data_IF_347666981762
#
_entry.id   IF_347666981762
#
_cell.length_a   1.000
_cell.length_b   1.000
_cell.length_c   1.000
_cell.angle_alpha   90.00
_cell.angle_beta   90.00
_cell.angle_gamma   90.00
#
_symmetry.space_group_name_H-M   'P 1'
#
loop_
_entity.id
_entity.type
_entity.pdbx_description
1 polymer ?
#
# COMPACT_ATOMS: atom_id res chain seq x y z
N UNK A 1 -17.02 -6.40 -7.70
CA UNK A 1 -15.43 -5.77 -7.95
C UNK A 1 -14.78 -6.19 -6.79
N UNK A 2 -13.81 -6.72 -7.36
CA UNK A 2 -12.86 -7.27 -6.42
C UNK A 2 -11.75 -6.57 -5.13
N UNK A 3 -11.82 -6.18 -4.14
CA UNK A 3 -10.77 -5.77 -3.49
C UNK A 3 -9.73 -6.31 -2.95
N UNK A 4 -8.77 -6.34 -2.72
CA UNK A 4 -7.51 -6.73 -1.83
C UNK A 4 -7.09 -5.91 -0.95
N UNK A 5 -6.62 -6.51 0.08
CA UNK A 5 -5.37 -5.75 1.12
C UNK A 5 -4.14 -6.41 0.61
N UNK A 6 -3.50 -4.97 0.03
CA UNK A 6 -1.98 -5.33 -0.13
C UNK A 6 -1.33 -4.43 0.36
N UNK A 7 0.10 -4.90 1.44
CA UNK A 7 0.73 -4.42 1.98
C UNK A 7 1.81 -4.47 1.00
N UNK A 8 2.69 -3.17 0.59
CA UNK A 8 3.58 -3.21 -0.36
C UNK A 8 4.74 -2.51 0.64
N UNK A 9 6.32 -3.00 1.02
CA UNK A 9 7.36 -2.54 1.76
C UNK A 9 7.66 -1.56 0.52
N UNK A 10 8.66 -0.53 1.30
CA UNK A 10 9.25 0.68 0.80
C UNK A 10 9.89 0.12 -0.26
N UNK A 11 9.40 1.36 -1.59
CA UNK A 11 9.50 0.79 -2.84
C UNK A 11 10.31 2.36 -3.45
N UNK A 12 11.32 2.23 -4.48
CA UNK A 12 11.75 3.45 -5.56
C UNK A 12 11.10 3.40 -6.64
N UNK A 13 10.78 4.46 -7.09
CA UNK A 13 10.61 4.77 -8.47
C UNK A 13 11.25 5.75 -8.99
N UNK A 14 11.36 5.61 -10.46
CA UNK A 14 11.96 6.66 -11.18
C UNK A 14 11.24 7.13 -12.33
N UNK A 15 11.27 8.56 -12.47
CA UNK A 15 10.11 8.98 -13.21
C UNK A 15 10.35 10.42 -13.82
N UNK A 16 9.16 11.07 -14.42
CA UNK A 16 8.93 12.32 -14.53
C UNK A 16 7.98 12.93 -13.71
N UNK A 17 8.37 14.15 -13.33
CA UNK A 17 7.93 14.51 -12.18
C UNK A 17 7.38 16.03 -12.68
N UNK A 18 5.21 15.73 -12.79
CA UNK A 18 5.02 16.96 -12.91
C UNK A 18 3.82 17.48 -11.82
N UNK A 19 3.30 19.09 -11.63
CA UNK A 19 3.07 19.34 -10.66
C UNK A 19 1.61 20.38 -11.55
N UNK A 20 0.28 20.23 -11.15
CA UNK A 20 -0.31 21.28 -11.82
C UNK A 20 -1.36 21.54 -10.87
N UNK A 21 -2.37 22.09 -11.20
CA UNK A 21 -4.22 22.54 -10.97
C UNK A 21 -4.81 21.07 -10.51
N UNK A 22 -4.82 20.63 -9.92
CA UNK A 22 -6.40 19.41 -8.81
C UNK A 22 -7.45 19.88 -10.10
N UNK A 23 -8.28 20.79 -10.24
CA UNK A 23 -9.12 21.20 -11.40
C UNK A 23 -9.48 20.68 -12.47
N UNK A 24 -8.21 20.86 -13.04
CA UNK A 24 -8.09 19.85 -14.20
C UNK A 24 -6.68 19.36 -14.21
N UNK A 25 -6.66 17.88 -13.98
CA UNK A 25 -5.44 17.16 -14.09
C UNK A 25 -4.85 16.66 -15.07
N UNK A 26 -5.69 16.62 -15.80
CA UNK A 26 -5.93 15.87 -17.32
C UNK A 26 -4.81 16.88 -18.10
N UNK A 27 -4.98 18.20 -18.31
CA UNK A 27 -4.27 19.19 -19.11
C UNK A 27 -2.84 19.31 -19.21
N UNK A 28 -2.21 18.56 -17.68
CA UNK A 28 -0.93 18.46 -17.79
C UNK A 28 -0.22 17.25 -17.38
N UNK A 29 -1.04 16.12 -16.60
CA UNK A 29 -0.81 14.65 -16.52
C UNK A 29 -0.05 14.01 -18.02
N UNK A 30 -1.46 14.24 -18.86
CA UNK A 30 -1.34 13.40 -20.32
C UNK A 30 -0.29 14.13 -20.81
N UNK A 31 0.32 15.34 -21.17
CA UNK A 31 1.30 15.62 -21.63
C UNK A 31 2.61 14.99 -20.97
N UNK A 32 2.71 15.08 -19.62
CA UNK A 32 3.66 14.34 -18.52
C UNK A 32 4.12 13.17 -19.11
N UNK A 33 3.16 11.97 -19.25
CA UNK A 33 3.20 10.75 -19.25
C UNK A 33 3.77 10.86 -21.13
N UNK A 34 2.85 11.57 -22.16
CA UNK A 34 4.14 11.84 -23.21
C UNK A 34 5.38 11.44 -23.41
N UNK A 35 5.90 12.64 -22.76
CA UNK A 35 7.04 13.00 -22.11
C UNK A 35 7.93 11.56 -21.75
N UNK A 36 7.45 11.04 -20.28
CA UNK A 36 7.51 9.66 -19.59
C UNK A 36 8.09 8.97 -21.21
N UNK A 37 7.07 8.72 -21.71
CA UNK A 37 6.97 7.32 -22.65
C UNK A 37 8.08 7.73 -23.94
N UNK A 38 7.78 9.17 -24.50
CA UNK A 38 8.72 9.27 -25.28
C UNK A 38 10.40 9.29 -25.27
N UNK A 39 10.92 9.66 -23.52
CA UNK A 39 12.24 9.56 -23.09
C UNK A 39 12.55 8.17 -22.86
N UNK A 40 11.42 7.16 -22.32
CA UNK A 40 11.80 5.88 -21.46
C UNK A 40 13.16 5.05 -21.91
N UNK A 41 13.35 5.11 -23.10
CA UNK A 41 14.51 4.30 -23.55
C UNK A 41 15.71 4.81 -22.35
N UNK A 42 15.79 6.22 -22.17
CA UNK A 42 17.02 6.37 -21.07
C UNK A 42 16.97 6.08 -19.68
N UNK A 43 15.88 5.39 -19.23
CA UNK A 43 15.81 4.80 -17.80
C UNK A 43 15.33 3.20 -18.01
N UNK A 44 15.19 2.68 -18.92
CA UNK A 44 14.63 1.50 -19.18
C UNK A 44 15.46 0.30 -18.83
N UNK A 45 16.66 0.29 -18.69
CA UNK A 45 17.75 -0.23 -18.08
C UNK A 45 18.18 -0.69 -17.03
N UNK A 46 17.47 0.68 -15.81
CA UNK A 46 17.22 0.69 -14.40
C UNK A 46 16.14 0.16 -13.89
N UNK A 47 14.78 0.03 -14.96
CA UNK A 47 13.63 -0.16 -14.33
C UNK A 47 14.02 -1.75 -13.90
N UNK A 48 12.76 -2.45 -12.95
CA UNK A 48 12.50 -3.60 -12.33
C UNK A 48 12.05 -4.08 -13.46
N UNK A 49 11.85 -5.44 -13.75
CA UNK A 49 11.51 -6.66 -14.66
C UNK A 49 10.56 -7.35 -13.68
N UNK A 50 10.07 -7.79 -14.07
CA UNK A 50 8.76 -9.04 -12.64
C UNK A 50 8.98 -9.87 -14.10
N UNK A 51 9.26 -10.91 -14.47
CA UNK A 51 8.79 -11.82 -15.43
C UNK A 51 9.12 -11.32 -16.66
N UNK A 52 10.16 -10.60 -16.62
CA UNK A 52 11.02 -10.06 -17.78
C UNK A 52 9.89 -8.42 -18.13
N UNK A 53 8.95 -8.11 -17.66
CA UNK A 53 7.74 -7.16 -17.75
C UNK A 53 8.84 -6.23 -16.90
N UNK A 54 8.35 -4.96 -17.60
CA UNK A 54 8.47 -3.62 -16.58
C UNK A 54 6.69 -3.00 -16.32
N UNK A 55 6.48 -2.61 -15.30
CA UNK A 55 5.17 -2.50 -14.94
C UNK A 55 5.36 -0.59 -14.69
N UNK A 56 4.39 0.39 -14.79
CA UNK A 56 5.14 1.42 -14.65
C UNK A 56 3.50 2.14 -14.12
N UNK A 57 3.64 3.25 -13.01
CA UNK A 57 3.28 3.94 -11.45
C UNK A 57 3.04 5.44 -12.39
N UNK A 58 1.68 5.75 -11.77
CA UNK A 58 1.18 7.19 -11.67
C UNK A 58 1.39 7.19 -9.89
N UNK A 59 2.27 7.56 -9.72
CA UNK A 59 2.37 7.73 -8.16
C UNK A 59 2.23 9.56 -7.77
N UNK A 60 1.33 9.79 -6.87
CA UNK A 60 0.77 11.17 -6.97
C UNK A 60 1.25 11.56 -5.19
N UNK A 61 1.28 12.60 -5.02
CA UNK A 61 1.86 13.30 -3.95
C UNK A 61 1.26 14.64 -4.06
N UNK A 62 0.91 15.32 -2.66
CA UNK A 62 1.11 16.95 -2.28
C UNK A 62 2.31 17.70 -2.42
N UNK A 63 2.17 18.66 -2.89
CA UNK A 63 3.33 20.22 -3.22
C UNK A 63 4.50 19.62 -2.36
N UNK A 64 4.41 19.20 -1.01
CA UNK A 64 5.44 18.73 -0.48
C UNK A 64 6.16 17.45 -0.34
N UNK A 65 5.68 17.01 -0.90
CA UNK A 65 6.27 14.94 -1.34
C UNK A 65 6.00 14.50 -0.09
N UNK A 66 5.13 14.49 0.54
CA UNK A 66 4.39 14.08 1.51
C UNK A 66 3.30 12.63 1.30
N UNK A 67 3.28 12.05 0.23
CA UNK A 67 2.10 11.63 -0.23
C UNK A 67 0.61 11.64 0.04
N UNK A 68 0.71 13.10 0.79
CA UNK A 68 -0.63 13.33 0.64
C UNK A 68 -1.40 13.58 -0.32
N UNK A 69 -2.85 13.71 0.25
CA UNK A 69 -3.80 13.95 -0.80
C UNK A 69 -3.55 15.36 -1.76
N UNK A 70 -3.93 15.55 -2.80
CA UNK A 70 -3.67 16.70 -3.50
C UNK A 70 -5.06 17.42 -2.72
N UNK A 71 -4.40 18.79 -2.74
CA UNK A 71 -5.39 19.88 -1.88
C UNK A 71 -6.24 20.39 -2.57
N UNK A 72 -7.38 21.43 -2.86
CA UNK A 72 -8.28 22.46 -3.94
C UNK A 72 -7.35 23.21 -5.00
N UNK A 73 -6.07 22.84 -4.82
CA UNK A 73 -5.59 23.79 -5.84
C UNK A 73 -4.80 22.89 -6.62
N UNK A 74 -3.63 22.08 -6.14
CA UNK A 74 -2.87 21.53 -6.88
C UNK A 74 -1.86 20.07 -6.32
N UNK A 75 -1.20 19.59 -6.73
CA UNK A 75 -0.68 18.48 -6.56
C UNK A 75 0.21 17.64 -7.62
N UNK A 76 1.24 16.86 -7.12
CA UNK A 76 2.22 16.33 -7.58
C UNK A 76 2.06 14.93 -8.50
N UNK A 77 2.66 14.87 -9.89
CA UNK A 77 2.29 13.17 -10.17
C UNK A 77 3.82 13.09 -10.56
N UNK A 78 4.34 11.77 -10.30
CA UNK A 78 5.25 11.12 -11.11
C UNK A 78 4.83 9.92 -12.31
N UNK A 79 5.30 9.87 -13.48
CA UNK A 79 5.07 8.88 -14.51
C UNK A 79 6.47 8.66 -14.18
N UNK A 80 6.03 7.22 -14.14
CA UNK A 80 7.51 6.42 -13.00
C UNK A 80 7.58 4.78 -13.65
N UNK A 81 8.64 3.99 -13.34
CA UNK A 81 8.66 2.56 -13.16
C UNK A 81 9.45 2.44 -11.67
N UNK A 82 9.33 1.29 -11.38
CA UNK A 82 9.94 0.68 -10.08
C UNK A 82 11.83 0.79 -10.87
N UNK A 83 12.14 1.07 -9.96
CA UNK A 83 13.86 0.99 -9.63
C UNK A 83 14.51 0.49 -8.17
N UNK A 84 15.58 0.12 -8.40
CA UNK A 84 16.44 -0.17 -6.92
C UNK A 84 16.55 0.96 -6.51
N UNK A 85 16.68 0.42 -5.00
CA UNK A 85 16.52 1.85 -3.78
C UNK A 85 18.31 2.21 -4.27
N UNK A 86 19.17 1.52 -4.31
CA UNK A 86 20.52 2.11 -5.00
C UNK A 86 20.49 2.95 -6.05
N UNK A 87 19.74 3.15 -7.13
CA UNK A 87 19.54 3.87 -8.26
C UNK A 87 18.70 5.13 -7.74
N UNK A 88 20.45 5.72 -8.62
CA UNK A 88 20.54 7.48 -8.67
C UNK A 88 19.66 7.85 -10.18
N UNK A 89 19.21 9.10 -9.71
CA UNK A 89 17.99 9.39 -10.74
C UNK A 89 19.14 10.13 -11.83
N UNK A 90 19.04 9.29 -12.83
CA UNK A 90 19.48 10.90 -14.06
C UNK A 90 19.08 11.96 -14.51
N UNK A 91 19.84 12.65 -15.10
CA UNK A 91 19.86 14.22 -14.62
C UNK A 91 18.24 14.60 -15.85
N UNK A 92 17.57 15.15 -15.42
CA UNK A 92 15.94 15.43 -16.14
C UNK A 92 15.00 14.34 -15.31
N UNK A 93 15.47 13.71 -14.62
CA UNK A 93 14.54 12.14 -13.98
C UNK A 93 14.58 12.74 -12.49
N UNK A 94 13.19 12.75 -11.86
CA UNK A 94 13.35 12.37 -10.41
C UNK A 94 12.90 11.06 -9.71
N UNK A 95 13.57 10.40 -8.84
CA UNK A 95 13.31 9.61 -8.08
C UNK A 95 12.50 9.50 -7.03
N UNK A 96 11.50 9.37 -6.82
CA UNK A 96 10.69 8.98 -4.91
C UNK A 96 10.89 7.63 -4.80
N UNK A 97 11.02 7.72 -2.97
CA UNK A 97 11.02 6.16 -1.86
C UNK A 97 9.39 6.35 -1.54
N UNK A 98 8.34 5.78 -2.04
CA UNK A 98 7.29 5.15 -1.70
C UNK A 98 7.67 4.73 -0.35
N UNK A 99 6.90 5.47 1.12
CA UNK A 99 7.08 4.24 2.12
C UNK A 99 5.76 3.27 2.21
N UNK A 100 6.82 2.18 3.50
CA UNK A 100 5.68 0.98 3.33
C UNK A 100 4.49 1.24 4.09
N UNK A 101 3.73 0.78 3.36
CA UNK A 101 1.71 0.79 3.18
C UNK A 101 1.26 -0.03 2.95
N UNK A 102 -0.27 -0.55 3.70
CA UNK A 102 -1.12 -0.90 3.32
C UNK A 102 -2.18 -0.43 2.26
N UNK A 103 -2.50 -1.15 0.97
CA UNK A 103 -3.44 -0.52 0.53
C UNK A 103 -4.88 -1.38 0.08
N UNK A 104 -5.87 -0.39 0.05
CA UNK A 104 -6.96 -1.40 -0.64
C UNK A 104 -6.44 -1.23 -2.04
N UNK A 105 -6.66 -2.38 -2.92
CA UNK A 105 -6.02 -2.25 -4.09
C UNK A 105 -7.59 -3.05 -4.96
N UNK A 106 -7.85 -2.23 -6.00
CA UNK A 106 -9.22 -2.15 -6.97
C UNK A 106 -8.68 -2.33 -8.71
N UNK A 107 -9.14 -3.40 -9.11
CA UNK A 107 -8.43 -3.32 -10.48
C UNK A 107 -10.09 -2.64 -11.39
N UNK A 108 -9.45 -1.82 -12.33
CA UNK A 108 -10.03 -1.01 -13.33
C UNK A 108 -9.57 -0.74 -14.65
N UNK A 109 -10.58 0.23 -15.41
CA UNK A 109 -9.77 0.27 -16.90
C UNK A 109 -10.75 1.65 -17.47
N UNK A 110 -10.07 2.54 -18.75
CA UNK A 110 -10.29 3.50 -18.61
C UNK A 110 -11.76 4.16 -18.50
N UNK A 111 -12.83 3.42 -18.88
CA UNK A 111 -14.23 3.42 -19.02
C UNK A 111 -14.76 3.89 -17.23
N UNK A 112 -14.25 2.71 -16.44
CA UNK A 112 -14.46 2.40 -14.85
C UNK A 112 -14.08 3.41 -14.21
N UNK A 113 -12.71 3.69 -14.41
CA UNK A 113 -11.68 4.45 -13.61
C UNK A 113 -12.34 5.76 -12.27
N UNK A 114 -13.46 6.11 -13.03
CA UNK A 114 -13.92 7.40 -12.19
C UNK A 114 -14.84 6.68 -11.47
N UNK A 115 -15.70 5.79 -11.83
CA UNK A 115 -16.93 4.91 -11.27
C UNK A 115 -16.07 4.07 -9.81
N UNK A 116 -15.14 3.54 -10.33
CA UNK A 116 -14.11 2.42 -9.20
C UNK A 116 -13.91 3.19 -8.27
N UNK A 117 -13.27 4.65 -8.34
CA UNK A 117 -12.41 5.60 -7.54
C UNK A 117 -13.25 6.52 -6.62
N UNK A 118 -14.77 6.55 -6.85
CA UNK A 118 -15.81 7.04 -6.21
C UNK A 118 -16.18 5.89 -5.56
N UNK A 119 -16.61 4.92 -6.07
CA UNK A 119 -17.10 3.61 -4.76
C UNK A 119 -16.24 3.17 -4.25
N UNK A 120 -14.84 3.36 -3.76
CA UNK A 120 -13.82 2.65 -3.29
C UNK A 120 -13.75 3.57 -1.58
N UNK A 121 -14.02 5.00 -2.31
CA UNK A 121 -13.49 6.38 -1.36
C UNK A 121 -14.90 6.59 -0.55
N UNK A 122 -15.98 6.48 -1.75
CA UNK A 122 -17.21 7.05 -0.95
C UNK A 122 -18.08 5.74 -0.50
N UNK A 123 -17.64 4.79 -0.73
CA UNK A 123 -18.93 3.37 -0.06
C UNK A 123 -17.92 2.69 0.82
N UNK A 124 -16.90 1.94 0.05
CA UNK A 124 -16.09 0.84 0.38
C UNK A 124 -15.47 1.18 2.08
N UNK A 125 -14.37 2.37 2.14
CA UNK A 125 -13.74 2.70 2.67
C UNK A 125 -14.72 3.25 4.30
N UNK A 126 -16.18 3.84 4.16
CA UNK A 126 -16.87 4.13 5.46
C UNK A 126 -17.26 3.09 5.81
N UNK A 127 -17.79 1.92 4.69
CA UNK A 127 -18.78 0.79 4.94
C UNK A 127 -17.81 -0.08 5.78
N UNK A 128 -16.33 0.18 5.83
CA UNK A 128 -15.24 -0.90 6.14
C UNK A 128 -14.87 -0.45 7.67
N UNK A 129 -14.99 0.85 8.01
CA UNK A 129 -14.31 1.57 8.99
C UNK A 129 -13.06 1.91 8.55
N UNK A 130 -12.82 1.84 7.37
CA UNK A 130 -11.12 2.33 7.43
C UNK A 130 -11.14 3.75 6.81
N UNK A 131 -9.90 4.56 6.37
CA UNK A 131 -9.76 5.70 6.26
C UNK A 131 -8.65 5.78 4.96
N UNK A 132 -8.81 6.71 3.91
CA UNK A 132 -7.39 6.97 3.08
C UNK A 132 -6.52 7.87 3.94
N UNK A 133 -5.26 7.52 3.90
CA UNK A 133 -4.69 8.28 4.80
C UNK A 133 -3.29 9.06 3.60
N UNK A 134 -3.67 8.81 2.36
CA UNK A 134 -2.90 9.68 1.61
C UNK A 134 -3.18 9.32 -0.33
N UNK A 135 -2.27 9.68 -0.86
CA UNK A 135 -2.80 9.95 -2.25
C UNK A 135 -3.40 8.60 -3.16
N UNK A 136 -4.05 8.27 -3.95
CA UNK A 136 -4.43 7.09 -4.37
C UNK A 136 -3.43 7.16 -5.57
N UNK A 137 -2.38 6.13 -5.79
CA UNK A 137 -1.80 5.11 -7.19
C UNK A 137 -2.14 4.96 -7.60
N UNK A 138 -1.52 4.62 -9.47
CA UNK A 138 -2.18 4.28 -10.19
C UNK A 138 -0.99 2.87 -10.66
N UNK A 139 -1.20 1.71 -10.44
CA UNK A 139 -0.41 0.86 -11.36
C UNK A 139 -0.78 0.35 -12.36
N UNK A 140 -0.11 0.17 -13.86
CA UNK A 140 -0.22 -0.09 -14.81
C UNK A 140 0.90 -1.50 -15.31
N UNK A 141 0.11 -2.67 -14.73
CA UNK A 141 0.83 -3.97 -15.08
C UNK A 141 1.16 -4.42 -15.82
N UNK A 142 0.61 -4.13 -17.20
CA UNK A 142 0.57 -4.61 -18.68
C UNK A 142 1.08 -2.68 -19.52
N UNK A 143 1.82 -2.28 -19.40
CA UNK A 143 1.65 -0.86 -19.86
C UNK A 143 1.44 -0.74 -21.47
N UNK A 144 0.80 0.17 -21.69
CA UNK A 144 0.29 0.74 -23.02
C UNK A 144 -1.24 -0.61 -23.14
N UNK A 145 -1.49 -1.29 -22.34
CA UNK A 145 -3.25 -2.04 -22.08
C UNK A 145 -4.25 -0.75 -21.53
N UNK A 146 -4.83 -0.68 -21.84
CA UNK A 146 -5.71 0.49 -21.49
C UNK A 146 -6.75 -0.13 -20.48
N UNK A 147 -6.95 -1.78 -20.45
CA UNK A 147 -8.27 -2.45 -20.01
C UNK A 147 -7.69 -2.80 -18.71
N UNK A 148 -6.30 -2.41 -18.26
CA UNK A 148 -5.65 -2.53 -17.32
C UNK A 148 -4.98 -1.78 -16.02
N UNK A 149 -5.92 -1.04 -15.30
CA UNK A 149 -4.80 -0.29 -14.55
C UNK A 149 -5.35 -0.67 -12.66
N UNK A 150 -4.75 -1.10 -11.88
CA UNK A 150 -5.00 -1.10 -10.59
C UNK A 150 -4.86 0.16 -9.31
N UNK A 151 -5.68 0.52 -9.19
CA UNK A 151 -5.63 1.86 -7.89
C UNK A 151 -5.87 1.50 -6.67
N UNK A 152 -4.16 2.03 -6.20
CA UNK A 152 -3.71 1.82 -5.08
C UNK A 152 -3.96 2.89 -3.81
N UNK A 153 -5.64 2.50 -2.56
CA UNK A 153 -5.61 3.75 -2.09
C UNK A 153 -5.02 3.42 -0.65
N UNK A 154 -4.18 3.87 0.31
CA UNK A 154 -3.62 3.52 1.07
C UNK A 154 -4.41 4.15 2.56
N UNK A 155 -4.48 3.03 3.28
CA UNK A 155 -5.38 3.00 4.27
C UNK A 155 -4.32 3.05 5.27
N UNK A 156 -3.18 2.33 5.86
CA UNK A 156 -2.63 2.97 6.81
C UNK A 156 -0.82 2.04 6.80
N UNK A 157 0.00 3.29 7.71
CA UNK A 157 1.33 3.09 7.27
C UNK A 157 1.45 1.75 7.66
N UNK A 158 2.85 1.35 7.00
CA UNK A 158 3.10 0.10 7.32
C UNK A 158 2.38 -1.23 6.96
N UNK A 159 2.05 -2.46 7.96
CA UNK A 159 1.19 -3.53 7.63
C UNK A 159 -0.50 -3.44 8.23
N UNK A 160 -1.53 -2.88 7.81
CA UNK A 160 -2.51 -2.82 8.64
C UNK A 160 -2.71 -3.72 9.55
N UNK A 161 -2.65 -5.35 9.22
CA UNK A 161 -2.27 -6.44 10.19
C UNK A 161 -1.79 -6.63 10.85
N UNK A 162 -1.54 -7.13 12.15
CA UNK A 162 -0.35 -7.35 13.15
C UNK A 162 0.68 -8.80 12.10
N UNK A 163 1.47 -8.50 12.09
CA UNK A 163 2.09 -9.76 11.39
C UNK A 163 2.82 -11.39 12.74
N UNK A 164 1.76 -11.05 13.79
CA UNK A 164 1.78 -11.84 15.08
C UNK A 164 0.66 -12.49 14.95
N UNK A 165 -0.49 -12.08 15.54
CA UNK A 165 -1.84 -11.77 15.81
C UNK A 165 -2.55 -11.42 14.65
N UNK A 166 -2.44 -11.11 13.43
CA UNK A 166 -3.47 -10.73 12.60
C UNK A 166 -4.54 -9.58 13.05
N UNK A 167 -4.24 -8.94 13.95
CA UNK A 167 -5.24 -8.08 14.73
C UNK A 167 -4.82 -7.02 13.18
N UNK A 168 -6.17 -6.23 13.22
CA UNK A 168 -6.08 -4.97 12.71
C UNK A 168 -5.55 -3.57 13.42
N UNK A 169 -4.67 -3.05 12.89
CA UNK A 169 -4.00 -1.98 13.32
C UNK A 169 -4.30 -0.75 12.79
N UNK A 170 -5.59 0.04 13.32
CA UNK A 170 -6.62 0.96 12.60
C UNK A 170 -5.86 2.26 12.78
N UNK A 171 -5.10 2.53 13.99
CA UNK A 171 -4.35 3.98 14.33
C UNK A 171 -3.16 3.66 14.67
N UNK A 172 -2.51 4.20 15.08
CA UNK A 172 -0.58 4.38 15.71
C UNK A 172 -0.64 4.08 17.23
N UNK A 173 -2.07 4.20 17.88
CA UNK A 173 -1.98 3.42 19.40
C UNK A 173 -2.58 2.22 18.94
N UNK A 174 -2.36 1.38 18.44
CA UNK A 174 -2.66 0.08 17.99
C UNK A 174 -0.88 -0.37 17.86
N UNK A 175 -0.09 0.25 17.50
CA UNK A 175 1.13 -0.35 17.23
C UNK A 175 1.97 -0.28 18.25
N UNK A 176 2.49 -1.50 18.26
CA UNK A 176 3.70 -1.51 19.00
C UNK A 176 5.27 -0.50 18.84
N UNK A 177 5.68 -0.85 19.71
CA UNK A 177 6.87 -0.02 19.90
C UNK A 177 7.96 -0.70 19.26
N UNK A 178 9.49 0.14 18.58
CA UNK A 178 10.78 -0.61 18.39
C UNK A 178 11.77 -0.07 19.67
N UNK A 179 12.79 -0.42 19.27
CA UNK A 179 13.80 -0.41 20.56
C UNK A 179 14.27 1.26 21.10
N UNK A 180 14.28 2.14 19.51
CA UNK A 180 14.10 3.70 19.66
C UNK A 180 12.68 4.19 19.80
N UNK A 181 12.09 3.49 20.20
CA UNK A 181 10.28 3.82 20.53
C UNK A 181 10.03 4.43 19.12
N UNK A 182 10.13 4.24 18.16
CA UNK A 182 9.34 4.64 16.92
C UNK A 182 8.36 3.45 16.49
N UNK A 183 6.98 4.15 16.17
CA UNK A 183 5.78 2.77 15.96
C UNK A 183 6.32 1.54 15.20
N UNK A 184 5.97 0.41 15.58
CA UNK A 184 6.29 -0.65 14.97
C UNK A 184 5.38 -0.38 13.13
N UNK A 185 5.69 -0.67 12.26
CA UNK A 185 4.89 -1.25 11.30
C UNK A 185 4.41 -2.41 11.22
N UNK A 186 4.75 -2.95 11.94
CA UNK A 186 4.74 -5.11 11.39
C UNK A 186 3.85 -5.43 12.84
N UNK A 187 3.96 -4.87 13.77
CA UNK A 187 3.35 -5.70 14.97
C UNK A 187 2.57 -4.75 16.10
N UNK A 188 1.51 -5.43 16.75
CA UNK A 188 0.69 -4.53 17.62
C UNK A 188 1.06 -3.97 19.10
N UNK A 189 0.26 -3.14 19.60
CA UNK A 189 1.18 -3.22 21.01
C UNK A 189 1.02 -3.88 21.96
N UNK A 190 0.38 -5.35 21.86
CA UNK A 190 -0.22 -6.23 22.73
C UNK A 190 0.82 -7.71 21.85
N UNK A 191 1.12 -7.62 21.64
CA UNK A 191 2.41 -8.50 20.80
C UNK A 191 3.08 -8.08 20.74
N UNK A 192 4.12 -6.88 21.00
CA UNK A 192 5.48 -6.05 20.48
C UNK A 192 5.56 -4.78 21.36
N UNK A 193 6.43 -4.73 22.08
CA UNK A 193 7.10 -3.56 23.14
C UNK A 193 8.60 -3.41 23.17
N UNK A 194 8.70 -2.26 22.83
CA UNK A 194 10.40 -1.98 22.96
C UNK A 194 11.38 -2.65 22.20
N UNK A 195 10.89 -3.07 20.79
CA UNK A 195 11.39 -3.88 20.37
C UNK A 195 12.11 -5.48 20.49
N UNK A 196 10.74 -6.07 21.41
CA UNK A 196 10.69 -7.55 22.02
C UNK A 196 9.41 -8.13 21.49
N UNK A 197 9.06 -9.32 21.83
CA UNK A 197 7.72 -9.90 21.69
C UNK A 197 7.24 -9.95 23.30
N UNK A 198 5.96 -9.60 23.37
CA UNK A 198 5.77 -9.23 25.15
C UNK A 198 5.74 -10.56 25.76
N UNK A 199 5.23 -11.96 24.84
CA UNK A 199 5.61 -13.31 25.13
C UNK A 199 6.30 -14.19 23.93
N UNK A 200 6.67 -14.76 24.55
CA UNK A 200 7.74 -16.28 24.19
C UNK A 200 6.41 -17.30 23.66
N UNK A 201 5.24 -17.15 23.28
CA UNK A 201 4.31 -18.13 23.07
C UNK A 201 4.38 -18.34 21.35
N UNK A 202 4.00 -19.70 21.68
CA UNK A 202 3.78 -20.72 20.13
C UNK A 202 2.76 -20.45 19.47
N UNK A 203 2.87 -20.57 18.28
CA UNK A 203 1.38 -20.06 17.03
C UNK A 203 -0.06 -20.51 18.06
N UNK A 204 0.04 -21.85 18.38
CA UNK A 204 -1.24 -22.35 19.13
C UNK A 204 -1.58 -21.55 19.69
N UNK A 205 -0.79 -21.11 21.08
CA UNK A 205 -0.71 -20.50 22.28
C UNK A 205 -1.50 -18.86 21.69
N UNK A 206 -0.70 -18.83 20.80
CA UNK A 206 -1.18 -16.91 20.04
C UNK A 206 -2.52 -17.17 19.41
N UNK A 207 -3.03 -18.32 18.44
CA UNK A 207 -4.46 -18.65 18.36
C UNK A 207 -5.30 -19.31 19.60
N UNK A 208 -5.12 -19.90 20.50
CA UNK A 208 -6.07 -19.85 21.99
C UNK A 208 -5.64 -18.11 22.31
N UNK A 209 -5.02 -17.32 22.56
CA UNK A 209 -5.27 -16.24 23.24
C UNK A 209 -6.28 -15.45 21.91
N UNK A 210 -5.96 -15.80 21.07
CA UNK A 210 -7.02 -14.74 19.87
C UNK A 210 -8.13 -15.13 20.03
N UNK A 211 -8.54 -16.25 19.84
CA UNK A 211 -10.04 -17.02 19.46
C UNK A 211 -11.12 -15.99 20.14
N UNK A 212 -10.91 -15.81 21.44
CA UNK A 212 -12.08 -15.23 22.54
C UNK A 212 -12.16 -13.46 22.10
N UNK A 213 -11.50 -13.25 21.48
CA UNK A 213 -11.59 -11.68 21.19
C UNK A 213 -12.19 -11.75 19.65
N UNK A 214 -11.65 -12.73 18.90
CA UNK A 214 -12.42 -12.67 17.45
C UNK A 214 -13.96 -13.31 17.62
N UNK A 215 -14.37 -13.75 18.45
CA UNK A 215 -15.95 -14.60 18.82
C UNK A 215 -16.02 -12.99 19.33
N UNK A 216 -16.18 -12.15 20.41
CA UNK A 216 -16.53 -11.34 20.96
C UNK A 216 -16.32 -10.15 20.21
N UNK A 217 -15.98 -9.71 18.83
CA UNK A 217 -15.83 -8.65 18.30
C UNK A 217 -16.30 -9.42 16.73
N UNK A 218 -17.14 -10.60 17.00
CA UNK A 218 -18.07 -11.37 15.82
C UNK A 218 -17.20 -11.82 14.58
N UNK A 219 -15.88 -11.29 14.61
CA UNK A 219 -15.15 -11.43 13.39
C UNK A 219 -15.64 -13.18 12.88
N UNK A 220 -15.74 -14.45 13.29
CA UNK A 220 -15.65 -15.77 13.34
C UNK A 220 -17.32 -15.91 14.36
N UNK A 221 -17.94 -17.19 13.43
CA UNK A 221 -19.55 -17.22 14.33
C UNK A 221 -19.35 -18.21 15.58
N UNK A 222 -18.19 -19.49 15.74
CA UNK A 222 -17.80 -20.23 16.60
C UNK A 222 -16.32 -20.45 16.53
N UNK A 223 -15.63 -20.78 17.65
CA UNK A 223 -14.18 -21.45 18.52
C UNK A 223 -13.73 -21.81 17.15
N UNK A 224 -14.60 -23.01 16.55
CA UNK A 224 -13.72 -23.95 15.66
C UNK A 224 -13.06 -23.07 14.48
N UNK A 225 -14.44 -22.67 14.00
CA UNK A 225 -14.48 -21.90 13.00
C UNK A 225 -12.93 -20.52 12.47
N UNK A 226 -12.87 -20.11 13.97
CA UNK A 226 -12.06 -19.04 14.50
C UNK A 226 -10.44 -19.31 13.90
N UNK A 227 -10.35 -21.04 15.12
CA UNK A 227 -8.93 -21.90 14.92
C UNK A 227 -8.63 -22.28 13.85
N UNK A 228 -9.60 -22.75 13.07
CA UNK A 228 -9.05 -23.45 11.51
C UNK A 228 -8.97 -22.17 10.46
N UNK A 229 -9.44 -20.84 10.54
CA UNK A 229 -8.70 -19.54 9.94
C UNK A 229 -7.71 -19.13 10.55
N UNK A 230 -7.40 -19.46 11.49
CA UNK A 230 -6.03 -18.90 11.96
C UNK A 230 -4.74 -19.82 11.91
N UNK A 231 -5.17 -20.75 11.64
CA UNK A 231 -3.93 -22.19 11.86
C UNK A 231 -4.54 -22.53 10.53
N UNK A 232 -4.73 -21.89 9.41
CA UNK A 232 -4.38 -21.32 7.93
C UNK A 232 -4.01 -19.98 7.91
N UNK A 233 -4.13 -19.31 8.13
CA UNK A 233 -3.87 -17.65 7.64
C UNK A 233 -2.72 -17.22 8.90
N UNK A 234 -1.90 -17.97 10.20
CA UNK A 234 -0.95 -17.25 10.69
C UNK A 234 -0.24 -17.74 10.14
N UNK A 235 0.62 -18.76 9.49
CA UNK A 235 2.12 -19.24 9.03
C UNK A 235 2.38 -18.72 8.12
N UNK A 236 1.55 -17.37 7.45
CA UNK A 236 2.02 -16.45 6.28
C UNK A 236 2.50 -15.36 7.04
N UNK A 237 1.96 -15.43 8.48
CA UNK A 237 2.75 -13.64 8.75
C UNK A 237 4.25 -13.95 9.33
N UNK A 238 4.69 -12.73 9.52
CA UNK A 238 5.82 -12.77 9.94
C UNK A 238 6.69 -13.50 10.83
N UNK A 239 6.26 -13.37 12.02
CA UNK A 239 6.88 -14.41 13.12
C UNK A 239 6.52 -15.74 12.96
N UNK A 240 5.65 -16.26 12.57
CA UNK A 240 5.34 -17.69 12.39
C UNK A 240 6.34 -17.88 10.95
N UNK A 241 6.25 -17.65 9.55
CA UNK A 241 7.10 -17.93 8.50
C UNK A 241 8.43 -18.50 8.62
N UNK A 242 8.82 -18.41 9.77
CA UNK A 242 10.21 -18.77 10.03
C UNK A 242 10.16 -19.81 11.01
N UNK A 243 9.13 -20.64 11.65
CA UNK A 243 8.41 -21.39 12.85
C UNK A 243 9.08 -22.64 12.21
#
# INVERSE_FOLDING_TARGET
MDMKYVYKEKFSVLGKLGQGAAENPWSWIKPLWDDANGNFTEIEGLAIKNNGKTSIWGIMSDLDENFNRWDDKAGKYLACCEVKEETAAPVGWVKWDVPSQTYIVAASNQEEYLSVFHNVINDFIPKNNLKLIGAVHEHYPDPGNPDIVELYFPIAKGSYFCQSCGMPMISDEDRGDEKDLSKSQDYCRYCYEKGEFTSNDTMEDMINSCVPFTLEAGVYPDEKTARDSMLTYFPELKRWKQA
#
